data_IF_848400082976
#
_entry.id   IF_848400082976
#
_cell.length_a   1.000
_cell.length_b   1.000
_cell.length_c   1.000
_cell.angle_alpha   90.00
_cell.angle_beta   90.00
_cell.angle_gamma   90.00
#
_symmetry.space_group_name_H-M   'P 1'
#
loop_
_entity.id
_entity.type
_entity.pdbx_description
1 polymer ?
#
# COMPACT_ATOMS: atom_id res chain seq x y z
N UNK A 1 38.46 23.09 -18.95
CA UNK A 1 37.99 22.32 -17.72
C UNK A 1 37.63 20.96 -18.09
N UNK A 2 38.81 20.05 -16.84
CA UNK A 2 38.76 19.11 -16.66
C UNK A 2 37.87 18.31 -16.10
N UNK A 3 36.89 17.90 -17.36
CA UNK A 3 35.53 16.62 -16.65
C UNK A 3 36.20 15.26 -15.46
N UNK A 4 36.31 15.97 -14.44
CA UNK A 4 37.06 14.90 -13.08
C UNK A 4 35.33 14.12 -13.25
N UNK A 5 35.41 12.94 -14.24
CA UNK A 5 34.60 11.65 -14.30
C UNK A 5 35.09 11.15 -12.89
N UNK A 6 34.05 10.84 -12.27
CA UNK A 6 34.13 10.26 -10.73
C UNK A 6 34.20 8.82 -11.12
N UNK A 7 35.08 8.26 -10.53
CA UNK A 7 35.29 6.77 -10.73
C UNK A 7 34.31 6.20 -10.21
N UNK A 8 33.22 5.85 -11.19
CA UNK A 8 32.38 5.02 -10.38
C UNK A 8 32.89 3.57 -10.62
N UNK A 9 32.79 2.93 -8.60
CA UNK A 9 33.37 2.07 -8.23
C UNK A 9 32.26 1.02 -9.01
N UNK A 10 32.61 0.63 -10.60
CA UNK A 10 32.37 -0.78 -11.17
C UNK A 10 32.68 -1.29 -10.52
N UNK A 11 31.94 -2.54 -10.29
CA UNK A 11 32.15 -3.49 -9.67
C UNK A 11 32.59 -4.59 -10.25
N UNK A 12 33.03 -4.47 -11.94
CA UNK A 12 34.16 -5.19 -12.67
C UNK A 12 34.78 -4.84 -13.13
N UNK A 13 35.22 -3.13 -12.98
CA UNK A 13 36.13 -2.20 -13.64
C UNK A 13 35.57 -1.98 -15.28
N UNK A 14 34.57 -2.70 -15.64
CA UNK A 14 33.99 -2.14 -16.80
C UNK A 14 32.37 -1.76 -16.62
N UNK A 15 32.02 -1.21 -18.09
CA UNK A 15 30.47 -1.16 -18.18
C UNK A 15 29.98 -1.99 -19.31
N UNK A 16 28.56 -2.16 -18.88
CA UNK A 16 27.96 -2.83 -20.43
C UNK A 16 28.62 -2.47 -21.83
N UNK A 17 28.65 -1.12 -21.91
CA UNK A 17 28.65 -0.10 -23.06
C UNK A 17 30.12 -0.46 -23.63
N UNK A 18 31.07 -0.48 -22.65
CA UNK A 18 32.44 -0.52 -22.65
C UNK A 18 32.77 -1.66 -23.63
N UNK A 19 32.61 -3.36 -23.22
CA UNK A 19 32.37 -4.38 -23.25
C UNK A 19 31.45 -4.36 -24.40
N UNK A 20 30.60 -4.01 -25.27
CA UNK A 20 29.93 -4.16 -26.74
C UNK A 20 31.06 -3.15 -27.12
N UNK A 21 31.33 -2.01 -27.40
CA UNK A 21 32.04 -0.71 -27.94
C UNK A 21 33.85 -1.15 -28.05
N UNK A 22 34.14 -1.45 -27.11
CA UNK A 22 35.95 -2.33 -26.90
C UNK A 22 35.93 -3.57 -27.64
N UNK A 23 35.21 -4.62 -26.97
CA UNK A 23 35.05 -6.47 -26.73
C UNK A 23 34.49 -6.75 -27.89
N UNK A 24 33.30 -6.86 -27.97
CA UNK A 24 32.46 -7.39 -28.59
C UNK A 24 32.56 -6.67 -30.50
N UNK A 25 32.49 -5.74 -30.23
CA UNK A 25 32.70 -5.26 -31.56
C UNK A 25 33.77 -5.73 -33.08
N UNK A 26 34.59 -5.99 -32.25
CA UNK A 26 35.86 -6.81 -32.76
C UNK A 26 35.42 -8.19 -32.82
N UNK A 27 34.33 -8.72 -33.03
CA UNK A 27 33.97 -10.07 -33.59
C UNK A 27 33.10 -10.40 -33.59
N UNK A 28 32.59 -10.35 -35.45
CA UNK A 28 31.43 -10.44 -35.92
C UNK A 28 30.38 -11.85 -35.22
N UNK A 29 31.06 -12.89 -35.02
CA UNK A 29 30.47 -13.78 -34.41
C UNK A 29 29.70 -13.54 -32.94
N UNK A 30 30.23 -12.61 -32.20
CA UNK A 30 29.20 -12.01 -30.85
C UNK A 30 28.25 -10.97 -31.28
N UNK A 31 28.51 -9.87 -32.46
CA UNK A 31 27.84 -8.87 -32.84
C UNK A 31 26.51 -9.75 -33.77
N UNK A 32 26.72 -10.73 -34.44
CA UNK A 32 25.62 -11.38 -35.21
C UNK A 32 24.53 -12.05 -33.64
N UNK A 33 24.92 -12.51 -33.48
CA UNK A 33 24.56 -12.99 -31.96
C UNK A 33 23.80 -11.75 -31.09
N UNK A 34 24.23 -11.06 -30.86
CA UNK A 34 23.69 -9.57 -30.01
C UNK A 34 22.36 -8.75 -30.71
N UNK A 35 22.66 -8.70 -32.12
CA UNK A 35 22.20 -8.50 -32.68
C UNK A 35 20.61 -9.38 -33.27
N UNK A 36 20.37 -10.45 -32.28
CA UNK A 36 18.86 -10.89 -32.13
C UNK A 36 18.53 -10.92 -30.77
N UNK A 37 19.04 -10.38 -29.94
CA UNK A 37 19.00 -9.54 -29.17
C UNK A 37 18.76 -8.05 -29.07
N UNK A 38 17.42 -8.07 -28.86
CA UNK A 38 16.94 -6.71 -29.00
C UNK A 38 16.95 -5.68 -27.66
N UNK A 39 16.89 -5.83 -26.44
CA UNK A 39 16.77 -5.44 -25.28
C UNK A 39 18.02 -5.79 -24.39
N UNK A 40 18.54 -7.13 -24.70
CA UNK A 40 19.67 -7.32 -23.81
C UNK A 40 21.24 -7.64 -24.07
N UNK A 41 21.21 -6.76 -25.16
CA UNK A 41 22.62 -7.24 -25.28
C UNK A 41 24.07 -6.30 -24.50
N UNK A 42 23.88 -5.65 -23.38
CA UNK A 42 24.64 -5.56 -22.68
C UNK A 42 24.92 -6.64 -21.36
N UNK A 43 23.49 -7.22 -21.05
CA UNK A 43 23.78 -8.40 -20.09
C UNK A 43 24.61 -9.89 -20.69
N UNK A 44 24.31 -9.76 -21.84
CA UNK A 44 24.57 -11.48 -22.82
C UNK A 44 26.06 -11.29 -23.01
N UNK A 45 26.44 -9.34 -23.79
CA UNK A 45 27.65 -9.30 -24.02
C UNK A 45 28.67 -9.51 -22.63
N UNK A 46 28.28 -8.97 -21.77
CA UNK A 46 29.21 -9.24 -20.28
C UNK A 46 29.34 -10.75 -20.12
N UNK A 47 28.02 -11.35 -20.19
CA UNK A 47 28.02 -12.75 -19.18
C UNK A 47 29.45 -13.76 -20.36
N UNK A 48 28.87 -13.57 -21.62
CA UNK A 48 29.75 -14.17 -23.10
C UNK A 48 31.13 -13.45 -22.73
N UNK A 49 31.34 -11.96 -22.04
CA UNK A 49 33.03 -11.59 -22.03
C UNK A 49 33.72 -12.52 -20.81
N UNK A 50 32.59 -12.59 -19.77
CA UNK A 50 33.48 -13.22 -18.47
C UNK A 50 33.86 -15.04 -18.85
N UNK A 51 32.94 -15.81 -19.81
CA UNK A 51 32.72 -16.86 -20.17
C UNK A 51 34.09 -16.88 -20.94
N UNK A 52 34.32 -15.68 -21.82
CA UNK A 52 36.00 -16.07 -22.66
C UNK A 52 36.92 -16.08 -21.74
N UNK A 53 37.05 -14.74 -20.96
CA UNK A 53 37.78 -14.50 -20.29
C UNK A 53 38.36 -15.55 -19.10
N UNK A 54 37.43 -15.98 -18.37
CA UNK A 54 37.21 -17.55 -17.44
C UNK A 54 37.93 -18.48 -18.41
N UNK A 55 37.35 -19.00 -20.03
CA UNK A 55 38.01 -20.17 -20.45
C UNK A 55 39.27 -19.55 -21.30
N UNK A 56 39.72 -18.36 -21.12
CA UNK A 56 41.02 -17.90 -21.80
C UNK A 56 41.11 -18.02 -23.55
N UNK A 57 39.87 -18.32 -23.68
CA UNK A 57 39.38 -18.11 -25.41
C UNK A 57 39.30 -16.81 -25.71
N UNK A 58 39.32 -16.60 -27.06
CA UNK A 58 38.14 -15.64 -27.84
C UNK A 58 36.64 -15.98 -28.30
N UNK A 59 35.60 -15.86 -28.98
CA UNK A 59 34.96 -15.72 -29.44
C UNK A 59 34.92 -17.02 -30.64
N UNK A 60 35.99 -16.58 -31.43
CA UNK A 60 35.74 -17.70 -32.57
C UNK A 60 36.66 -18.98 -32.63
N UNK A 61 37.84 -18.72 -31.41
CA UNK A 61 38.35 -19.88 -30.59
C UNK A 61 37.15 -20.57 -30.11
N UNK A 62 36.10 -20.10 -29.33
CA UNK A 62 35.36 -20.73 -28.42
C UNK A 62 34.22 -21.76 -29.61
N UNK A 63 33.90 -21.09 -30.37
CA UNK A 63 33.42 -21.71 -31.92
C UNK A 63 33.97 -22.47 -32.44
N UNK A 64 35.30 -22.55 -32.53
CA UNK A 64 36.37 -23.61 -33.13
C UNK A 64 36.36 -24.83 -32.30
N UNK A 65 35.98 -24.82 -31.22
CA UNK A 65 35.50 -25.82 -30.26
C UNK A 65 34.64 -26.97 -30.60
N UNK A 66 33.69 -26.79 -31.53
CA UNK A 66 32.60 -26.80 -31.95
C UNK A 66 32.57 -27.29 -33.43
N UNK A 67 34.11 -26.96 -34.33
CA UNK A 67 33.69 -27.51 -35.86
C UNK A 67 33.38 -28.43 -36.18
N UNK A 68 33.17 -29.88 -35.25
CA UNK A 68 32.53 -30.49 -35.52
C UNK A 68 31.32 -31.12 -34.81
N UNK A 69 30.27 -31.36 -35.55
CA UNK A 69 29.16 -31.83 -34.84
C UNK A 69 29.41 -33.23 -33.73
N UNK A 70 30.36 -33.79 -33.71
CA UNK A 70 31.09 -35.19 -32.64
C UNK A 70 31.78 -34.39 -31.79
N UNK A 71 32.26 -33.31 -31.72
CA UNK A 71 33.13 -33.05 -30.62
C UNK A 71 32.23 -32.35 -29.81
N UNK A 72 32.78 -32.85 -28.50
CA UNK A 72 32.24 -32.15 -27.16
C UNK A 72 33.08 -31.25 -26.67
N UNK A 73 33.49 -30.95 -27.05
CA UNK A 73 34.66 -29.99 -26.27
C UNK A 73 34.26 -29.07 -25.64
N UNK A 74 33.59 -27.85 -26.59
CA UNK A 74 32.72 -26.56 -26.06
C UNK A 74 31.82 -27.04 -24.68
N UNK A 75 30.99 -28.08 -24.77
CA UNK A 75 30.16 -29.01 -23.64
C UNK A 75 31.13 -29.07 -22.77
N UNK A 76 31.90 -30.48 -22.81
CA UNK A 76 32.74 -30.31 -21.39
C UNK A 76 33.07 -29.15 -20.98
N UNK A 77 33.71 -28.13 -21.62
CA UNK A 77 34.59 -26.62 -20.95
C UNK A 77 33.02 -25.85 -20.72
N UNK A 78 31.98 -26.10 -20.71
CA UNK A 78 30.28 -25.47 -20.66
C UNK A 78 30.40 -26.10 -19.18
N UNK A 79 30.46 -27.62 -19.05
CA UNK A 79 30.28 -28.17 -17.77
C UNK A 79 31.14 -27.62 -16.82
N UNK A 80 32.52 -27.58 -16.83
CA UNK A 80 33.81 -27.10 -15.82
C UNK A 80 33.34 -25.94 -15.74
N UNK A 81 32.21 -24.94 -16.18
CA UNK A 81 32.22 -23.57 -15.09
C UNK A 81 31.51 -24.01 -14.32
N UNK A 82 30.48 -25.04 -14.24
CA UNK A 82 29.28 -25.63 -13.10
C UNK A 82 30.47 -25.51 -11.90
N UNK A 83 31.91 -26.16 -11.55
CA UNK A 83 32.71 -26.51 -10.65
C UNK A 83 33.75 -25.30 -10.46
N UNK A 84 33.62 -24.65 -11.49
CA UNK A 84 35.16 -23.89 -11.69
C UNK A 84 34.96 -22.30 -10.63
N UNK A 85 36.05 -21.73 -9.50
CA UNK A 85 36.37 -20.64 -9.07
C UNK A 85 35.87 -19.44 -9.77
N UNK A 86 35.46 -18.70 -9.99
CA UNK A 86 35.30 -18.03 -11.12
C UNK A 86 35.43 -16.31 -10.28
N UNK A 87 35.58 -15.36 -11.12
CA UNK A 87 35.32 -13.70 -10.53
C UNK A 87 34.40 -13.31 -10.38
N UNK A 88 33.58 -13.83 -11.03
CA UNK A 88 32.02 -13.18 -11.18
C UNK A 88 30.84 -14.23 -9.84
N UNK A 89 30.10 -13.58 -9.64
CA UNK A 89 28.99 -14.24 -8.67
C UNK A 89 28.53 -15.54 -9.08
N UNK A 90 28.46 -16.64 -8.10
CA UNK A 90 28.02 -17.87 -8.56
C UNK A 90 26.74 -18.12 -8.99
N UNK A 91 25.78 -17.02 -8.55
CA UNK A 91 24.46 -16.64 -9.00
C UNK A 91 24.40 -16.48 -10.49
N UNK A 92 25.60 -15.72 -11.45
CA UNK A 92 25.81 -15.50 -12.50
C UNK A 92 26.00 -16.65 -13.17
N UNK A 93 26.20 -17.70 -12.81
CA UNK A 93 26.85 -19.05 -13.89
C UNK A 93 26.04 -19.52 -14.64
N UNK A 94 24.59 -19.65 -13.99
CA UNK A 94 23.52 -20.07 -14.93
C UNK A 94 23.29 -19.35 -15.99
N UNK A 95 23.16 -18.10 -15.55
CA UNK A 95 23.05 -16.90 -16.68
C UNK A 95 24.26 -16.69 -18.02
N UNK A 96 25.37 -16.94 -17.44
CA UNK A 96 26.54 -17.06 -18.60
C UNK A 96 26.38 -19.08 -19.36
N UNK A 97 25.85 -19.69 -18.86
CA UNK A 97 25.91 -21.23 -19.64
C UNK A 97 24.66 -20.74 -20.41
N UNK A 98 23.65 -20.21 -20.35
CA UNK A 98 22.70 -20.18 -21.13
C UNK A 98 22.68 -19.17 -21.94
N UNK A 99 23.68 -17.67 -21.88
CA UNK A 99 24.11 -16.91 -22.97
C UNK A 99 24.81 -17.73 -24.15
N UNK A 100 26.45 -18.41 -23.66
CA UNK A 100 26.96 -19.54 -24.17
C UNK A 100 26.04 -19.77 -25.28
N UNK A 101 25.29 -21.25 -24.46
CA UNK A 101 24.40 -21.82 -25.71
C UNK A 101 23.74 -21.05 -26.48
N UNK A 102 23.51 -19.58 -26.04
CA UNK A 102 22.52 -18.96 -27.41
C UNK A 102 23.83 -18.13 -28.59
N UNK A 103 24.72 -17.97 -28.01
CA UNK A 103 25.93 -17.60 -28.86
C UNK A 103 26.24 -18.84 -30.12
N UNK A 104 26.79 -19.99 -29.44
CA UNK A 104 26.74 -21.19 -30.07
C UNK A 104 24.92 -21.72 -30.95
N UNK A 105 24.15 -21.54 -30.77
CA UNK A 105 23.30 -22.06 -31.49
C UNK A 105 23.03 -20.71 -32.23
N UNK A 106 23.28 -19.58 -32.07
CA UNK A 106 23.29 -18.33 -33.34
C UNK A 106 23.91 -18.17 -34.17
N UNK A 107 25.02 -19.00 -33.94
CA UNK A 107 26.16 -19.27 -34.95
C UNK A 107 26.25 -20.79 -35.69
N UNK A 108 25.15 -21.27 -35.70
CA UNK A 108 25.18 -22.42 -36.34
C UNK A 108 26.06 -23.91 -35.69
N UNK A 109 26.53 -23.84 -34.42
CA UNK A 109 26.92 -24.58 -33.90
C UNK A 109 26.34 -25.09 -32.29
N UNK A 110 25.07 -25.32 -32.60
CA UNK A 110 24.45 -25.95 -31.12
C UNK A 110 25.24 -26.70 -30.65
N UNK A 111 24.96 -26.66 -29.16
CA UNK A 111 25.73 -27.29 -28.22
C UNK A 111 24.94 -28.41 -27.80
N UNK A 112 24.90 -29.60 -27.40
CA UNK A 112 24.17 -30.77 -27.08
C UNK A 112 22.90 -30.08 -25.76
N UNK A 113 21.47 -30.69 -25.68
CA UNK A 113 21.13 -30.53 -24.87
C UNK A 113 21.29 -30.07 -23.19
N UNK A 114 22.38 -31.32 -22.79
CA UNK A 114 22.42 -31.54 -21.61
C UNK A 114 23.67 -30.43 -21.06
N UNK A 115 24.39 -29.74 -21.79
CA UNK A 115 25.38 -29.04 -21.86
C UNK A 115 25.22 -27.64 -20.65
N UNK A 116 25.97 -27.27 -19.91
CA UNK A 116 26.13 -26.73 -18.72
C UNK A 116 24.76 -27.26 -17.47
N UNK A 117 24.14 -27.88 -17.76
CA UNK A 117 22.69 -28.14 -16.85
C UNK A 117 23.58 -28.83 -15.76
N UNK A 118 23.98 -29.35 -15.42
CA UNK A 118 25.08 -29.94 -14.28
C UNK A 118 25.59 -28.42 -13.56
N UNK A 119 24.91 -27.24 -13.35
CA UNK A 119 25.56 -26.45 -12.62
C UNK A 119 24.34 -26.54 -11.25
N UNK A 120 24.80 -26.26 -9.75
CA UNK A 120 24.79 -26.87 -9.02
C UNK A 120 23.65 -25.62 -8.74
N UNK A 121 22.06 -26.45 -8.10
CA UNK A 121 20.77 -25.61 -7.54
C UNK A 121 21.30 -24.81 -6.62
N UNK A 122 21.69 -23.64 -6.72
CA UNK A 122 21.42 -22.30 -5.41
C UNK A 122 20.24 -22.66 -5.01
N UNK A 123 20.06 -22.62 -4.22
CA UNK A 123 18.52 -22.24 -3.23
C UNK A 123 18.73 -21.14 -3.33
N UNK A 124 17.39 -20.30 -3.36
CA UNK A 124 16.76 -19.29 -3.43
C UNK A 124 17.16 -18.84 -1.89
N UNK A 125 18.19 -17.56 -1.36
CA UNK A 125 18.00 -16.86 -0.09
C UNK A 125 16.46 -16.68 0.46
N UNK A 126 16.55 -17.33 1.31
CA UNK A 126 15.24 -17.04 2.53
C UNK A 126 15.55 -15.51 2.70
N UNK A 127 14.07 -14.81 1.49
CA UNK A 127 13.95 -13.47 1.90
C UNK A 127 12.72 -13.47 2.39
N UNK A 128 13.41 -12.44 3.75
CA UNK A 128 12.79 -11.64 4.36
C UNK A 128 11.77 -10.17 4.15
N UNK A 129 10.24 -11.06 4.99
CA UNK A 129 9.37 -10.09 3.97
C UNK A 129 9.72 -9.13 5.07
N UNK A 130 9.21 -7.76 4.83
CA UNK A 130 9.48 -6.05 5.51
C UNK A 130 8.22 -6.39 6.73
N UNK A 131 8.59 -6.27 7.66
CA UNK A 131 7.61 -6.43 8.94
C UNK A 131 7.16 -4.87 8.55
N UNK A 132 5.96 -4.37 9.52
CA UNK A 132 4.94 -3.72 9.78
C UNK A 132 5.90 -2.18 10.21
N UNK A 133 6.72 -2.37 11.12
CA UNK A 133 7.80 -1.23 11.27
C UNK A 133 8.62 -0.86 10.25
N UNK A 134 9.32 -1.71 9.59
CA UNK A 134 10.25 -1.23 8.29
C UNK A 134 9.29 -1.04 7.31
N UNK A 135 7.74 -1.37 7.20
CA UNK A 135 7.01 -0.86 6.32
C UNK A 135 6.95 1.17 6.83
N UNK A 136 6.47 1.47 7.54
CA UNK A 136 6.20 3.00 8.59
C UNK A 136 7.59 3.75 8.41
N UNK A 137 8.90 2.73 8.65
CA UNK A 137 9.88 3.56 8.56
C UNK A 137 9.71 3.60 6.62
N UNK A 138 10.05 3.04 5.98
CA UNK A 138 9.66 3.44 4.52
C UNK A 138 8.40 4.48 4.36
N UNK A 139 7.60 4.34 4.36
CA UNK A 139 6.56 5.60 4.03
C UNK A 139 6.91 6.90 4.64
N UNK A 140 7.93 6.91 5.90
CA UNK A 140 8.39 7.92 6.51
C UNK A 140 9.47 8.50 5.82
N UNK A 141 9.70 7.70 5.38
CA UNK A 141 11.52 8.39 4.40
C UNK A 141 11.03 8.89 3.11
N UNK A 142 9.78 8.82 2.82
CA UNK A 142 8.98 9.68 1.75
C UNK A 142 9.25 11.12 2.02
N UNK A 143 9.65 11.64 0.44
CA UNK A 143 9.32 13.39 0.72
C UNK A 143 8.40 13.90 0.11
N UNK A 144 6.80 13.36 0.04
CA UNK A 144 5.97 14.16 -1.06
C UNK A 144 4.94 12.66 -0.95
N UNK A 145 3.73 13.31 -0.96
CA UNK A 145 2.56 12.28 -1.14
C UNK A 145 2.53 11.40 -2.33
N UNK A 146 3.21 11.71 -3.49
CA UNK A 146 3.25 10.52 -4.76
C UNK A 146 4.46 9.44 -4.49
N UNK A 147 5.25 9.63 -3.41
CA UNK A 147 6.10 8.68 -3.04
C UNK A 147 5.17 7.75 -2.00
N UNK A 148 5.03 8.29 -1.06
CA UNK A 148 3.95 8.04 -0.30
C UNK A 148 2.71 7.10 -0.73
N UNK A 149 1.62 7.44 -1.65
CA UNK A 149 1.08 6.58 -2.44
C UNK A 149 1.61 5.51 -3.01
N UNK A 150 2.88 5.47 -3.63
CA UNK A 150 3.66 4.43 -4.46
C UNK A 150 4.13 3.35 -3.28
N UNK A 151 4.25 4.16 -2.08
CA UNK A 151 4.83 2.61 -1.73
C UNK A 151 3.64 1.68 -0.56
N UNK A 152 2.97 2.36 -0.65
CA UNK A 152 0.97 2.14 -0.28
C UNK A 152 0.86 0.73 -1.07
N UNK A 153 0.77 1.79 -2.30
CA UNK A 153 -0.09 0.98 -2.84
C UNK A 153 0.71 -0.60 -3.70
N UNK A 154 2.58 -0.30 -3.94
CA UNK A 154 3.13 -1.46 -3.64
C UNK A 154 3.37 -2.36 -2.48
N UNK A 155 2.91 -2.21 -1.72
CA UNK A 155 3.01 -3.16 -0.31
C UNK A 155 1.60 -3.46 -0.01
N UNK A 156 0.64 -3.21 -0.73
CA UNK A 156 -0.56 -3.61 -0.69
C UNK A 156 -1.58 -4.69 -1.81
N UNK A 157 -1.33 -4.16 -2.73
CA UNK A 157 -2.14 -4.47 -4.13
C UNK A 157 -1.36 -5.53 -4.87
N UNK A 158 -0.33 -6.00 -4.66
CA UNK A 158 0.52 -6.86 -5.14
C UNK A 158 0.57 -6.59 -6.53
N UNK A 159 0.63 -5.48 -6.68
CA UNK A 159 0.60 -5.34 -8.12
C UNK A 159 2.18 -5.29 -9.08
N UNK A 160 3.00 -5.81 -9.87
CA UNK A 160 4.11 -6.14 -10.30
C UNK A 160 4.71 -4.69 -11.14
N UNK A 161 5.86 -4.31 -10.77
CA UNK A 161 6.71 -2.56 -10.99
C UNK A 161 6.40 -2.49 -12.41
N UNK A 162 6.16 -3.49 -13.36
CA UNK A 162 5.64 -3.54 -14.63
C UNK A 162 4.59 -2.14 -14.80
N UNK A 163 3.66 -3.10 -14.33
CA UNK A 163 2.27 -2.65 -14.49
C UNK A 163 1.82 -1.71 -13.61
N UNK A 164 2.60 -1.74 -12.57
CA UNK A 164 2.53 0.03 -11.92
C UNK A 164 3.18 1.23 -12.37
N UNK A 165 3.77 0.93 -13.64
CA UNK A 165 4.50 1.97 -14.08
C UNK A 165 3.44 2.44 -15.35
N UNK A 166 2.33 1.61 -15.39
CA UNK A 166 1.41 1.39 -16.75
C UNK A 166 0.02 1.86 -16.06
N UNK A 167 -0.12 2.21 -14.49
CA UNK A 167 -1.62 1.80 -13.83
C UNK A 167 -1.88 3.01 -14.26
N UNK A 168 -3.13 3.28 -14.67
CA UNK A 168 -4.52 4.36 -14.94
C UNK A 168 -5.21 4.35 -14.00
N UNK A 169 -5.85 5.49 -14.26
CA UNK A 169 -7.27 5.52 -12.88
C UNK A 169 -8.49 5.02 -13.46
N UNK A 170 -8.89 4.84 -14.69
CA UNK A 170 -9.96 4.17 -15.28
C UNK A 170 -9.51 2.30 -14.91
N UNK A 171 -8.45 1.77 -13.94
CA UNK A 171 -8.16 0.72 -13.64
C UNK A 171 -9.14 0.27 -12.20
N UNK A 172 -9.52 1.60 -11.62
CA UNK A 172 -9.65 1.53 -10.66
C UNK A 172 -11.50 1.47 -10.56
N UNK A 173 -12.27 0.99 -9.91
CA UNK A 173 -13.44 0.78 -9.65
C UNK A 173 -14.41 2.06 -10.11
N UNK A 174 -15.35 2.43 -10.98
CA UNK A 174 -15.95 3.63 -10.49
C UNK A 174 -16.41 3.46 -9.47
N UNK A 175 -16.05 4.86 -9.04
CA UNK A 175 -16.64 5.62 -7.64
C UNK A 175 -15.67 4.92 -6.68
N UNK A 176 -14.27 4.70 -7.21
CA UNK A 176 -13.44 4.06 -6.14
C UNK A 176 -12.95 4.75 -4.67
N UNK A 177 -13.31 6.01 -4.90
CA UNK A 177 -12.86 7.35 -3.96
C UNK A 177 -14.11 6.81 -2.62
N UNK A 178 -15.08 6.59 -2.86
CA UNK A 178 -16.03 6.09 -2.14
C UNK A 178 -16.32 4.53 -1.61
N UNK A 179 -15.73 3.82 -1.92
CA UNK A 179 -15.37 2.17 -2.01
C UNK A 179 -14.64 1.83 -0.30
N UNK A 180 -14.97 1.71 0.38
CA UNK A 180 -14.11 1.44 1.49
C UNK A 180 -12.63 0.36 0.87
N UNK A 181 -12.78 -0.58 0.45
CA UNK A 181 -11.66 -1.58 -0.54
C UNK A 181 -11.90 -0.99 -1.87
N UNK A 182 -11.05 -0.22 -2.41
CA UNK A 182 -10.75 -0.13 -3.48
C UNK A 182 -10.12 -1.16 -4.68
N UNK A 183 -11.35 -1.47 -5.42
CA UNK A 183 -10.93 -2.65 -6.71
C UNK A 183 -10.41 -1.73 -7.59
N UNK A 184 -8.70 -3.08 -8.33
CA UNK A 184 -8.61 -3.04 -9.36
C UNK A 184 -7.95 -3.68 -10.12
N UNK A 185 -8.95 -3.72 -10.87
CA UNK A 185 -9.12 -4.34 -12.49
C UNK A 185 -7.78 -3.84 -13.50
N UNK A 186 -6.90 -5.56 -13.87
CA UNK A 186 -5.86 -5.04 -14.92
C UNK A 186 -5.76 -6.10 -15.76
N UNK A 187 -6.26 -5.29 -17.48
CA UNK A 187 -6.28 -6.28 -18.55
C UNK A 187 -4.87 -7.43 -18.41
N UNK A 188 -4.91 -8.61 -19.84
CA UNK A 188 -4.16 -9.34 -19.57
C UNK A 188 -2.54 -8.64 -20.42
N UNK A 189 -2.67 -8.09 -21.55
CA UNK A 189 -1.79 -6.66 -21.79
C UNK A 189 -1.34 -5.95 -20.86
N UNK A 190 -2.14 -5.44 -19.88
CA UNK A 190 -1.21 -4.39 -18.92
C UNK A 190 -0.18 -5.47 -17.85
N UNK A 191 -1.04 -6.50 -17.37
CA UNK A 191 -0.16 -7.54 -16.17
C UNK A 191 1.46 -8.14 -17.03
N UNK A 192 2.44 -8.19 -15.76
CA UNK A 192 3.22 -8.55 -16.70
C UNK A 192 3.58 -9.64 -17.40
N UNK A 193 4.17 -9.47 -18.39
CA UNK A 193 3.94 -10.20 -19.56
C UNK A 193 3.76 -9.80 -21.00
N UNK A 194 2.91 -8.53 -20.26
CA UNK A 194 1.68 -8.21 -21.76
C UNK A 194 1.01 -9.12 -22.29
N UNK A 195 0.24 -10.16 -21.70
CA UNK A 195 -0.68 -11.18 -22.56
C UNK A 195 0.53 -11.68 -23.03
N UNK A 196 1.36 -12.09 -23.41
CA UNK A 196 2.32 -13.19 -23.90
C UNK A 196 2.96 -14.56 -23.29
N UNK A 197 2.80 -15.95 -23.74
CA UNK A 197 3.22 -16.89 -22.99
C UNK A 197 2.13 -17.52 -21.83
N UNK A 198 3.20 -17.76 -20.92
CA UNK A 198 2.55 -17.99 -19.28
C UNK A 198 1.37 -17.10 -18.82
N UNK A 199 1.32 -15.73 -19.21
CA UNK A 199 0.89 -14.66 -18.86
C UNK A 199 -0.68 -14.59 -19.87
N UNK A 200 -0.55 -15.49 -20.82
CA UNK A 200 -1.90 -15.18 -22.17
C UNK A 200 -3.09 -15.30 -21.59
N UNK A 201 -4.33 -14.60 -21.65
CA UNK A 201 -5.22 -14.06 -20.85
C UNK A 201 -5.42 -14.32 -19.70
N UNK A 202 -4.43 -13.64 -18.88
CA UNK A 202 -4.72 -13.46 -17.50
C UNK A 202 -4.44 -12.15 -16.95
N UNK A 203 -5.84 -11.97 -16.43
CA UNK A 203 -6.66 -10.69 -15.83
C UNK A 203 -6.39 -10.96 -14.39
N UNK A 204 -5.25 -9.43 -13.75
CA UNK A 204 -5.10 -9.28 -12.46
C UNK A 204 -6.53 -8.42 -11.71
N UNK A 205 -6.90 -8.92 -10.18
CA UNK A 205 -8.12 -8.45 -9.90
C UNK A 205 -7.45 -8.26 -8.25
N UNK A 206 -7.37 -6.94 -7.95
CA UNK A 206 -6.55 -6.79 -6.93
C UNK A 206 -7.46 -5.62 -6.26
N UNK A 207 -6.84 -5.03 -4.90
CA UNK A 207 -7.59 -4.15 -3.91
C UNK A 207 -6.53 -3.35 -3.10
N UNK A 208 -6.88 -2.32 -2.73
CA UNK A 208 -6.04 -1.70 -2.31
C UNK A 208 -6.44 -0.95 -0.96
N UNK A 209 -5.96 -1.02 0.32
CA UNK A 209 -6.30 -1.02 1.96
C UNK A 209 -7.19 0.54 2.13
N UNK A 210 -8.34 0.70 2.95
CA UNK A 210 -8.73 1.81 3.11
C UNK A 210 -7.29 2.96 3.80
N UNK A 211 -6.47 2.74 4.58
CA UNK A 211 -4.84 3.73 4.43
C UNK A 211 -4.59 4.04 3.01
N UNK A 212 -4.33 2.98 2.04
CA UNK A 212 -3.74 3.39 0.83
C UNK A 212 -4.73 4.14 -0.26
N UNK A 213 -5.79 3.95 0.16
CA UNK A 213 -7.15 5.05 -0.33
C UNK A 213 -6.84 6.48 -0.28
N UNK A 214 -7.00 6.47 1.31
CA UNK A 214 -6.51 7.80 1.88
C UNK A 214 -5.52 8.49 1.46
N UNK A 215 -4.24 7.73 1.38
CA UNK A 215 -2.55 8.65 0.82
C UNK A 215 -2.90 9.14 -0.58
N UNK A 216 -3.79 8.21 -1.40
CA UNK A 216 -4.24 8.21 -3.11
C UNK A 216 -4.73 9.80 -3.33
N UNK A 217 -5.65 9.85 -2.28
CA UNK A 217 -6.41 10.93 -2.26
C UNK A 217 -6.21 12.26 -1.81
N UNK A 218 -4.94 12.33 -1.04
CA UNK A 218 -4.38 13.40 -0.35
C UNK A 218 -3.20 13.17 -1.57
N UNK A 219 -2.72 12.31 -2.46
CA UNK A 219 -1.44 12.82 -3.34
C UNK A 219 -2.32 13.26 -4.54
N UNK A 220 -3.56 13.03 -4.64
CA UNK A 220 -4.51 13.98 -6.14
C UNK A 220 -4.18 15.04 -5.68
N UNK A 221 -4.66 15.41 -4.21
CA UNK A 221 -5.33 16.62 -3.81
C UNK A 221 -4.01 17.68 -3.65
N UNK A 222 -2.93 17.03 -3.14
CA UNK A 222 -1.43 17.78 -3.23
C UNK A 222 -0.78 17.79 -4.69
N UNK A 223 -1.32 17.19 -5.58
CA UNK A 223 -0.68 17.16 -7.30
C UNK A 223 -1.56 18.37 -7.66
N UNK A 224 -2.82 18.42 -7.51
CA UNK A 224 -3.40 19.22 -8.08
C UNK A 224 -3.46 20.80 -7.83
N UNK A 225 -3.07 21.18 -6.27
CA UNK A 225 -2.50 22.28 -5.87
C UNK A 225 -1.20 22.92 -5.78
N UNK A 226 -0.09 21.26 -6.33
CA UNK A 226 1.00 22.08 -6.44
C UNK A 226 1.24 22.49 -7.91
N UNK A 227 0.58 21.24 -8.86
CA UNK A 227 1.17 21.81 -10.33
C UNK A 227 -0.11 22.09 -11.35
N UNK A 228 -1.04 22.51 -10.97
CA UNK A 228 -2.13 23.08 -11.17
C UNK A 228 -2.87 22.02 -12.48
N UNK A 229 -2.62 20.73 -11.91
CA UNK A 229 -3.41 19.33 -12.80
C UNK A 229 -4.58 19.29 -12.53
N UNK A 230 -5.58 18.99 -14.01
CA UNK A 230 -6.49 18.25 -13.75
C UNK A 230 -6.70 17.03 -13.86
N UNK A 231 -7.33 16.11 -13.28
CA UNK A 231 -7.02 14.67 -12.91
C UNK A 231 -7.98 13.79 -13.88
N UNK A 232 -7.91 13.17 -15.02
CA UNK A 232 -9.14 12.25 -15.72
C UNK A 232 -8.55 11.13 -15.20
N UNK A 233 -9.56 10.27 -15.49
CA UNK A 233 -9.49 8.92 -15.38
C UNK A 233 -8.34 8.00 -16.71
N UNK A 234 -8.13 8.46 -17.83
CA UNK A 234 -7.23 8.07 -18.11
C UNK A 234 -5.95 8.83 -18.13
N UNK A 235 -5.61 9.47 -16.54
CA UNK A 235 -4.25 9.84 -16.25
C UNK A 235 -3.59 8.52 -15.59
N UNK A 236 -2.15 8.64 -15.52
CA UNK A 236 -1.46 7.72 -14.73
C UNK A 236 -1.46 8.20 -13.83
N UNK A 237 -1.76 7.15 -12.52
CA UNK A 237 -2.01 7.11 -11.30
C UNK A 237 -0.62 7.87 -11.04
N UNK A 238 0.87 7.40 -10.99
CA UNK A 238 2.23 7.80 -10.67
C UNK A 238 2.34 8.99 -11.95
N UNK A 239 2.89 10.09 -11.55
CA UNK A 239 2.96 10.99 -12.08
C UNK A 239 4.95 11.29 -11.78
N UNK A 240 5.17 11.91 -12.77
CA UNK A 240 6.74 12.99 -12.20
C UNK A 240 6.73 14.03 -11.74
N UNK A 241 7.04 14.53 -10.60
CA UNK A 241 7.21 15.45 -10.37
C UNK A 241 8.41 16.70 -10.11
N UNK A 242 9.21 16.13 -11.05
CA UNK A 242 10.55 17.02 -11.28
C UNK A 242 11.06 17.02 -12.81
N UNK A 243 11.33 16.07 -13.17
CA UNK A 243 11.98 16.32 -14.94
C UNK A 243 10.35 15.96 -15.70
N UNK A 244 9.70 16.58 -16.67
CA UNK A 244 8.59 16.09 -17.17
C UNK A 244 7.18 16.21 -15.93
N UNK A 245 6.96 17.15 -15.38
CA UNK A 245 6.17 17.41 -14.59
C UNK A 245 4.29 16.89 -15.48
N UNK A 246 3.74 15.57 -14.65
CA UNK A 246 2.56 15.25 -15.36
C UNK A 246 2.73 13.87 -16.41
N UNK A 247 4.39 13.79 -16.78
CA UNK A 247 4.42 12.48 -17.55
C UNK A 247 4.33 11.42 -16.36
N UNK A 248 4.19 9.79 -16.92
CA UNK A 248 4.14 8.67 -16.03
C UNK A 248 5.55 8.72 -15.92
N UNK A 249 5.67 8.06 -14.56
CA UNK A 249 6.84 7.58 -14.33
C UNK A 249 7.26 6.10 -14.72
N UNK A 250 8.39 5.91 -15.45
CA UNK A 250 9.15 4.57 -16.28
C UNK A 250 9.19 3.60 -14.76
N UNK A 251 9.14 2.32 -15.65
CA UNK A 251 10.20 1.25 -14.15
C UNK A 251 10.83 1.45 -13.57
N UNK A 252 11.59 2.04 -14.57
CA UNK A 252 13.07 2.61 -14.27
C UNK A 252 13.39 3.71 -12.88
N UNK A 253 12.35 4.70 -13.16
CA UNK A 253 12.00 5.96 -12.08
C UNK A 253 11.44 5.13 -10.96
N UNK A 254 10.68 4.42 -10.73
CA UNK A 254 10.12 3.85 -9.72
C UNK A 254 11.31 2.84 -9.34
N UNK A 255 11.96 2.24 -9.85
CA UNK A 255 13.22 1.27 -8.86
C UNK A 255 13.87 2.04 -8.55
N UNK A 256 14.26 3.09 -9.29
CA UNK A 256 15.20 4.20 -8.73
C UNK A 256 14.89 4.43 -7.62
N UNK A 257 13.93 5.43 -7.62
CA UNK A 257 12.83 5.39 -6.08
C UNK A 257 12.98 4.66 -5.03
N UNK A 258 12.68 3.48 -4.91
CA UNK A 258 13.26 2.07 -4.41
C UNK A 258 14.19 2.10 -3.20
N UNK A 259 15.05 2.13 -4.18
CA UNK A 259 16.61 2.08 -3.71
C UNK A 259 16.99 3.33 -3.38
N UNK A 260 16.51 4.74 -3.27
CA UNK A 260 16.60 5.81 -2.95
C UNK A 260 15.77 5.67 -0.87
N UNK A 261 14.35 4.61 -1.52
CA UNK A 261 13.79 4.93 0.08
C UNK A 261 14.66 3.92 0.95
N UNK A 262 14.76 2.98 0.60
CA UNK A 262 15.63 1.81 1.30
C UNK A 262 17.07 1.98 1.77
N UNK A 263 17.70 3.30 0.99
CA UNK A 263 19.06 3.84 1.68
C UNK A 263 18.50 4.81 2.56
N UNK A 264 17.29 5.20 2.81
CA UNK A 264 16.93 6.15 3.54
C UNK A 264 16.21 6.20 4.73
N UNK A 265 15.77 5.09 4.76
CA UNK A 265 14.64 4.35 5.27
C UNK A 265 16.14 3.38 6.41
N UNK A 266 16.92 2.57 5.67
CA UNK A 266 17.78 2.12 6.36
C UNK A 266 16.87 0.09 6.35
N UNK A 267 16.17 0.35 5.34
CA UNK A 267 15.25 -1.10 4.82
C UNK A 267 15.30 -1.88 4.19
N UNK A 268 15.86 -2.81 4.05
CA UNK A 268 16.47 -3.63 2.15
C UNK A 268 14.70 -4.19 1.78
N UNK A 269 14.16 -3.43 0.68
CA UNK A 269 12.75 -2.93 0.15
C UNK A 269 13.17 -3.17 -1.29
N UNK A 270 12.35 -4.07 -1.69
CA UNK A 270 12.14 -3.42 -3.47
C UNK A 270 10.34 -3.88 -3.55
N UNK A 271 9.94 -3.45 -4.48
CA UNK A 271 8.31 -4.02 -5.35
C UNK A 271 8.34 -5.21 -5.06
N UNK A 272 9.09 -6.00 -5.38
CA UNK A 272 8.68 -7.69 -5.19
C UNK A 272 8.39 -8.12 -3.77
N UNK A 273 9.06 -7.43 -2.67
CA UNK A 273 9.07 -7.52 -1.65
C UNK A 273 7.39 -7.56 -1.22
N UNK A 274 6.92 -6.13 -2.08
CA UNK A 274 5.54 -5.88 -1.56
C UNK A 274 4.26 -6.76 -2.10
N UNK A 275 4.89 -7.53 -3.47
CA UNK A 275 3.96 -8.84 -4.20
C UNK A 275 3.90 -9.83 -2.64
N UNK A 276 4.83 -10.26 -2.05
CA UNK A 276 5.25 -10.89 -0.88
C UNK A 276 4.51 -10.51 0.32
N UNK A 277 4.62 -9.64 0.49
CA UNK A 277 3.40 -8.99 2.11
C UNK A 277 2.38 -9.67 1.46
N UNK A 278 1.01 -8.57 0.02
CA UNK A 278 -0.01 -9.33 -0.06
C UNK A 278 -0.18 -10.99 0.30
N UNK A 279 0.93 -11.35 -0.98
CA UNK A 279 1.00 -12.75 -0.45
C UNK A 279 0.68 -13.70 1.02
N UNK A 280 1.43 -13.06 1.83
CA UNK A 280 2.00 -14.04 3.05
C UNK A 280 0.02 -13.30 4.04
N UNK A 281 -0.15 -11.90 3.99
CA UNK A 281 -1.40 -11.24 4.44
C UNK A 281 -2.43 -12.33 4.25
N UNK A 282 -2.84 -12.61 2.79
CA UNK A 282 -3.89 -13.26 2.36
C UNK A 282 -3.69 -15.07 2.87
N UNK A 283 -2.17 -15.04 2.87
CA UNK A 283 -2.38 -16.56 3.69
C UNK A 283 -2.39 -16.99 4.35
N UNK A 284 -2.41 -15.99 5.46
CA UNK A 284 -2.80 -15.72 7.20
C UNK A 284 -4.05 -15.87 7.14
N UNK A 285 -4.70 -15.11 6.68
CA UNK A 285 -6.38 -14.85 6.42
C UNK A 285 -7.02 -16.00 5.78
N UNK A 286 -6.35 -16.94 5.55
CA UNK A 286 -6.67 -18.33 5.16
C UNK A 286 -7.75 -18.04 3.76
N UNK A 287 -6.73 -17.29 2.84
CA UNK A 287 -7.20 -17.13 1.26
C UNK A 287 -6.86 -18.37 0.42
N UNK A 288 -8.09 -18.85 -0.25
CA UNK A 288 -7.25 -20.03 -1.10
C UNK A 288 -6.40 -19.75 -2.46
N UNK A 289 -5.16 -20.18 -2.04
CA UNK A 289 -4.34 -20.00 -3.00
C UNK A 289 -4.53 -20.12 -4.86
N UNK A 290 -5.91 -20.67 -5.10
CA UNK A 290 -6.27 -19.82 -6.19
C UNK A 290 -6.89 -18.50 -6.34
N UNK A 291 -7.22 -18.25 -5.18
CA UNK A 291 -8.00 -17.00 -5.17
C UNK A 291 -6.46 -15.39 -4.98
N UNK A 292 -5.48 -16.35 -4.37
CA UNK A 292 -3.74 -15.29 -4.16
C UNK A 292 -3.69 -15.22 -5.51
N UNK A 293 -3.66 -16.27 -6.76
CA UNK A 293 -3.17 -16.40 -7.55
C UNK A 293 -3.74 -15.66 -8.56
N UNK A 294 -5.25 -15.14 -8.57
CA UNK A 294 -6.08 -14.53 -9.39
C UNK A 294 -5.68 -12.75 -8.73
N UNK A 295 -5.46 -12.47 -7.50
CA UNK A 295 -4.94 -11.57 -6.65
C UNK A 295 -3.38 -10.85 -7.16
N UNK A 296 -2.36 -11.92 -7.53
CA UNK A 296 -1.53 -11.63 -7.72
C UNK A 296 -0.93 -11.09 -9.60
N UNK A 297 -2.17 -11.22 -10.39
CA UNK A 297 -2.20 -11.89 -11.80
C UNK A 297 -1.17 -12.99 -12.49
N UNK A 298 -1.76 -14.49 -11.78
CA UNK A 298 -0.63 -15.61 -12.12
C UNK A 298 -2.16 -16.26 -12.35
N UNK A 299 -1.26 -17.22 -13.61
CA UNK A 299 -2.66 -18.24 -14.06
C UNK A 299 -2.41 -19.34 -13.10
N UNK A 300 -3.61 -19.82 -12.74
CA UNK A 300 -4.61 -20.58 -12.33
C UNK A 300 -4.45 -21.83 -13.50
N UNK A 301 -3.63 -23.12 -12.89
CA UNK A 301 -3.37 -23.95 -13.89
C UNK A 301 -4.13 -25.30 -13.14
N UNK A 302 -4.59 -26.23 -13.62
CA UNK A 302 -5.05 -27.18 -13.31
C UNK A 302 -6.39 -27.55 -13.25
N UNK A 303 -7.23 -28.55 -12.15
CA UNK A 303 -8.67 -28.52 -11.64
C UNK A 303 -9.19 -27.27 -11.21
N UNK A 304 -8.27 -26.29 -10.86
CA UNK A 304 -8.92 -24.78 -10.48
C UNK A 304 -9.28 -24.38 -11.42
N UNK A 305 -9.00 -23.99 -12.61
CA UNK A 305 -9.14 -23.63 -13.45
C UNK A 305 -11.00 -23.33 -13.81
N UNK A 306 -11.70 -24.34 -14.10
CA UNK A 306 -13.35 -23.80 -14.09
C UNK A 306 -14.38 -23.36 -12.99
N UNK A 307 -13.64 -23.72 -11.63
CA UNK A 307 -14.40 -23.23 -10.42
C UNK A 307 -13.93 -21.64 -10.13
N UNK A 308 -12.94 -21.12 -10.56
CA UNK A 308 -12.23 -19.99 -10.04
C UNK A 308 -12.65 -18.89 -10.81
N UNK A 309 -13.92 -17.77 -10.88
CA UNK A 309 -14.31 -16.70 -10.92
C UNK A 309 -14.84 -16.31 -10.04
N UNK A 310 -14.31 -16.38 -8.46
CA UNK A 310 -15.32 -15.87 -7.36
C UNK A 310 -15.59 -14.35 -7.93
N UNK A 311 -16.71 -14.06 -7.02
CA UNK A 311 -17.18 -12.75 -7.47
C UNK A 311 -16.17 -11.67 -6.64
N UNK A 312 -16.09 -10.36 -7.47
CA UNK A 312 -15.38 -9.38 -6.86
C UNK A 312 -15.40 -9.16 -5.97
N UNK A 313 -17.14 -9.53 -5.04
CA UNK A 313 -17.27 -9.19 -3.50
C UNK A 313 -16.39 -10.36 -2.80
N UNK A 314 -16.76 -11.35 -3.50
CA UNK A 314 -16.15 -12.27 -2.14
C UNK A 314 -14.59 -12.53 -1.85
N UNK A 315 -13.90 -11.85 -3.54
CA UNK A 315 -12.46 -11.64 -3.32
C UNK A 315 -12.23 -10.35 -2.26
N UNK A 316 -13.07 -9.26 -2.32
CA UNK A 316 -13.16 -7.96 -1.48
C UNK A 316 -13.43 -8.50 -0.29
N UNK A 317 -14.20 -9.39 0.15
CA UNK A 317 -14.42 -9.53 1.82
C UNK A 317 -13.11 -10.61 2.33
N UNK A 318 -12.70 -11.36 1.41
CA UNK A 318 -11.35 -12.22 1.87
C UNK A 318 -10.14 -11.43 2.15
N UNK A 319 -9.82 -9.99 1.14
CA UNK A 319 -8.98 -8.94 1.25
C UNK A 319 -9.06 -8.57 2.45
N UNK A 320 -10.38 -8.28 2.94
CA UNK A 320 -10.58 -7.41 4.28
C UNK A 320 -10.06 -8.15 5.88
N UNK A 321 -10.09 -9.28 5.79
CA UNK A 321 -9.68 -10.10 6.51
C UNK A 321 -8.45 -10.32 6.51
N UNK A 322 -7.13 -9.89 5.25
CA UNK A 322 -5.95 -9.58 5.69
C UNK A 322 -5.79 -8.08 5.69
N UNK A 323 -6.18 -7.06 6.11
CA UNK A 323 -6.11 -5.72 6.15
C UNK A 323 -5.34 -5.86 7.80
N UNK A 324 -5.21 -6.50 8.86
CA UNK A 324 -4.86 -6.13 9.41
C UNK A 324 -3.08 -6.32 9.39
N UNK A 325 -2.90 -7.05 8.56
CA UNK A 325 -1.50 -7.43 8.27
C UNK A 325 -0.99 -6.29 6.88
N UNK A 326 -2.08 -6.20 6.18
CA UNK A 326 -1.43 -4.86 5.16
C UNK A 326 -1.40 -3.73 5.56
N UNK A 327 -2.38 -3.18 6.56
CA UNK A 327 -2.04 -1.55 6.86
C UNK A 327 -1.09 -1.84 7.99
N UNK A 328 -0.09 -0.33 8.18
CA UNK A 328 0.30 -0.20 9.03
C UNK A 328 0.82 0.84 9.46
N UNK A 329 0.21 2.14 9.28
CA UNK A 329 -0.09 3.56 9.47
C UNK A 329 -0.52 3.67 10.82
N UNK A 330 -1.58 2.86 11.13
CA UNK A 330 -2.47 2.63 12.38
C UNK A 330 -1.87 1.65 12.94
N UNK A 331 -0.36 1.69 13.43
CA UNK A 331 0.21 1.17 14.74
C UNK A 331 -0.09 1.50 15.75
N UNK A 332 -0.47 2.82 15.78
CA UNK A 332 -1.31 3.22 17.41
C UNK A 332 -2.87 3.09 17.13
N UNK A 333 -3.39 2.10 16.09
CA UNK A 333 -4.60 2.06 15.51
C UNK A 333 -5.44 1.37 16.73
N UNK A 334 -5.70 1.28 18.10
CA UNK A 334 -6.73 1.27 18.83
C UNK A 334 -7.29 2.71 19.43
N UNK A 335 -6.80 3.67 18.15
CA UNK A 335 -7.45 4.87 18.05
C UNK A 335 -8.16 4.52 17.36
N UNK A 336 -9.10 3.96 16.95
CA UNK A 336 -10.62 4.00 16.59
C UNK A 336 -10.69 5.87 17.09
N UNK A 337 -10.56 6.54 15.99
CA UNK A 337 -10.88 8.67 16.20
C UNK A 337 -11.24 8.63 17.49
N UNK A 338 -10.56 8.53 18.79
CA UNK A 338 -11.28 8.33 19.97
C UNK A 338 -12.70 8.89 20.30
N UNK A 339 -12.18 10.03 19.93
CA UNK A 339 -13.61 11.09 19.77
C UNK A 339 -14.44 10.62 19.06
N UNK A 340 -14.67 9.64 17.84
CA UNK A 340 -15.66 9.51 16.84
C UNK A 340 -16.48 8.28 18.23
N UNK A 341 -15.49 7.24 18.65
CA UNK A 341 -16.07 6.09 18.93
C UNK A 341 -16.51 6.42 20.54
N UNK A 342 -16.19 7.44 21.14
CA UNK A 342 -16.82 8.28 22.39
C UNK A 342 -18.18 8.65 21.99
N UNK A 343 -17.79 9.79 21.18
CA UNK A 343 -19.34 10.48 20.94
C UNK A 343 -20.22 9.70 20.11
N UNK A 344 -19.89 8.35 19.83
CA UNK A 344 -21.11 7.30 19.42
C UNK A 344 -21.66 6.59 20.79
N UNK A 345 -20.85 6.12 20.97
CA UNK A 345 -20.90 5.22 22.76
C UNK A 345 -21.91 6.47 23.44
N UNK A 346 -21.83 7.39 23.36
CA UNK A 346 -22.48 8.91 24.19
C UNK A 346 -24.00 8.72 23.87
N UNK A 347 -24.04 9.17 22.52
CA UNK A 347 -25.32 9.18 21.81
C UNK A 347 -26.15 7.72 21.76
N UNK A 348 -25.42 6.31 21.76
CA UNK A 348 -25.95 5.27 22.28
C UNK A 348 -26.68 5.25 23.78
N UNK A 349 -25.48 5.73 24.80
CA UNK A 349 -26.18 5.85 25.66
C UNK A 349 -27.39 6.17 26.11
N UNK A 350 -27.39 8.06 25.83
CA UNK A 350 -28.03 8.60 25.58
C UNK A 350 -29.70 8.28 24.75
N UNK A 351 -29.54 7.73 23.71
CA UNK A 351 -30.56 6.67 23.65
C UNK A 351 -31.25 5.51 24.48
N UNK A 352 -30.37 4.68 25.24
CA UNK A 352 -30.53 3.84 26.07
C UNK A 352 -31.33 4.36 27.19
N UNK A 353 -30.67 5.59 27.66
CA UNK A 353 -31.77 6.10 28.60
C UNK A 353 -32.97 6.37 28.04
N UNK A 354 -33.32 6.51 27.30
CA UNK A 354 -34.40 7.26 26.85
C UNK A 354 -34.70 8.88 26.32
N UNK A 355 -33.44 9.25 26.17
CA UNK A 355 -33.76 10.62 25.64
C UNK A 355 -34.57 11.11 24.77
N UNK A 356 -35.37 11.87 24.47
CA UNK A 356 -35.88 12.55 23.56
C UNK A 356 -35.38 12.99 22.33
N UNK A 357 -35.73 13.07 21.10
CA UNK A 357 -35.10 13.04 19.83
C UNK A 357 -34.37 14.93 19.79
N UNK A 358 -35.32 15.39 20.26
CA UNK A 358 -34.53 16.86 20.53
C UNK A 358 -33.17 16.87 21.33
N UNK A 359 -33.07 16.10 22.90
CA UNK A 359 -32.45 16.36 23.43
C UNK A 359 -31.08 15.60 22.61
N UNK A 360 -30.86 14.60 21.63
CA UNK A 360 -30.09 13.65 21.17
C UNK A 360 -29.45 14.64 20.47
N UNK A 361 -30.35 15.39 19.53
CA UNK A 361 -29.70 16.41 18.65
C UNK A 361 -28.81 17.52 19.16
N UNK A 362 -29.41 17.82 20.03
CA UNK A 362 -28.58 18.63 21.34
C UNK A 362 -26.98 17.84 21.38
N UNK A 363 -27.31 17.01 22.05
CA UNK A 363 -26.03 16.21 22.35
C UNK A 363 -24.92 16.09 21.22
N UNK A 364 -25.89 15.34 19.97
CA UNK A 364 -24.74 16.29 18.31
C UNK A 364 -24.38 16.71 18.17
N UNK A 365 -24.93 18.53 18.43
CA UNK A 365 -24.56 19.10 18.24
C UNK A 365 -22.90 19.92 19.17
N UNK A 366 -23.38 19.41 20.56
CA UNK A 366 -22.70 20.08 21.34
C UNK A 366 -20.98 18.83 21.31
N UNK A 367 -21.56 17.90 20.33
CA UNK A 367 -20.31 16.68 20.62
C UNK A 367 -19.35 17.14 19.44
N UNK A 368 -20.38 17.69 18.41
CA UNK A 368 -19.57 18.31 16.83
C UNK A 368 -18.57 19.30 17.54
N UNK A 369 -19.31 20.53 18.22
CA UNK A 369 -18.65 21.62 18.79
C UNK A 369 -17.40 21.80 19.01
N UNK A 370 -17.55 20.49 20.22
CA UNK A 370 -16.65 20.49 22.05
C UNK A 370 -15.05 19.97 20.93
N UNK A 371 -13.87 20.77 21.49
CA UNK A 371 -12.66 20.16 21.43
C UNK A 371 -12.61 18.26 22.14
N UNK A 372 -12.77 18.47 22.76
CA UNK A 372 -13.14 16.82 23.58
C UNK A 372 -14.57 16.19 24.17
N UNK A 373 -14.42 14.74 24.12
CA UNK A 373 -15.80 14.24 24.39
C UNK A 373 -16.56 14.95 25.84
N UNK A 374 -15.05 14.90 26.77
CA UNK A 374 -15.60 15.38 28.34
C UNK A 374 -15.97 16.75 28.35
N UNK A 375 -15.30 17.61 27.79
CA UNK A 375 -15.82 18.68 27.92
C UNK A 375 -17.59 19.13 27.26
N UNK A 376 -17.54 18.06 25.97
CA UNK A 376 -19.31 17.76 25.76
C UNK A 376 -20.10 17.11 26.84
N UNK A 377 -19.63 16.14 27.43
CA UNK A 377 -20.57 16.15 28.78
C UNK A 377 -20.57 17.04 29.95
N UNK A 378 -19.62 17.48 30.48
CA UNK A 378 -19.53 19.07 31.35
C UNK A 378 -20.63 20.32 30.14
N UNK A 379 -21.08 20.37 29.10
CA UNK A 379 -21.92 21.54 28.91
C UNK A 379 -23.16 20.43 28.21
N UNK A 380 -23.15 19.33 28.00
CA UNK A 380 -24.54 18.76 28.20
C UNK A 380 -25.04 18.88 29.97
N UNK A 381 -24.39 18.28 30.72
CA UNK A 381 -24.61 18.76 32.29
C UNK A 381 -25.20 19.71 32.86
N UNK A 382 -24.64 20.49 31.98
CA UNK A 382 -25.27 22.50 32.65
C UNK A 382 -26.40 22.79 32.09
N UNK A 383 -26.72 21.90 30.85
CA UNK A 383 -28.08 22.36 30.18
C UNK A 383 -28.58 21.47 30.90
N UNK A 384 -28.54 19.96 31.64
CA UNK A 384 -29.56 19.45 32.10
C UNK A 384 -29.54 19.95 33.76
N UNK A 385 -28.83 20.41 34.09
CA UNK A 385 -29.25 21.38 35.66
C UNK A 385 -30.12 22.97 35.61
N UNK A 386 -29.90 23.67 34.29
CA UNK A 386 -30.24 24.50 33.66
C UNK A 386 -31.68 24.08 33.32
N UNK A 387 -32.47 23.22 33.01
CA UNK A 387 -33.20 22.87 32.41
C UNK A 387 -33.93 22.06 33.83
N UNK A 388 -33.51 21.64 34.92
CA UNK A 388 -34.18 20.91 35.94
C UNK A 388 -34.08 22.12 36.62
N UNK A 389 -33.75 23.11 37.33
CA UNK A 389 -33.53 24.26 37.74
C UNK A 389 -34.72 25.38 37.04
N UNK A 390 -35.28 25.05 36.02
CA UNK A 390 -36.03 25.87 35.00
C UNK A 390 -37.40 25.56 35.06
N UNK A 391 -36.97 23.86 35.57
CA UNK A 391 -38.51 23.19 36.12
C UNK A 391 -39.03 23.43 37.48
N UNK A 392 -38.15 23.24 38.20
CA UNK A 392 -38.14 23.45 39.76
C UNK A 392 -38.51 24.87 39.89
N UNK A 393 -38.33 25.96 39.38
CA UNK A 393 -39.02 27.21 39.35
C UNK A 393 -40.44 27.77 39.03
N UNK A 394 -40.72 26.17 37.96
CA UNK A 394 -41.92 26.06 37.78
C UNK A 394 -43.02 25.48 38.06
N UNK A 395 -42.96 24.48 39.82
CA UNK A 395 -43.44 24.38 40.33
C UNK A 395 -43.80 24.40 41.72
N UNK A 396 -44.05 25.83 42.31
CA UNK A 396 -44.33 26.54 43.33
C UNK A 396 -45.55 26.83 43.06
N UNK A 397 -46.42 25.96 42.72
CA UNK A 397 -48.52 25.74 43.36
C UNK A 397 -48.38 24.61 44.74
N UNK A 398 -47.79 24.57 45.58
CA UNK A 398 -48.50 23.90 46.67
C UNK A 398 -48.33 25.41 47.89
N UNK A 399 -48.72 26.30 47.82
CA UNK A 399 -49.11 27.51 48.86
C UNK A 399 -49.60 26.82 49.78
N UNK A 400 -48.85 26.71 51.50
CA UNK A 400 -49.20 26.02 52.20
C UNK A 400 -50.71 26.24 52.80
N UNK A 401 -51.86 25.53 52.49
CA UNK A 401 -53.00 25.45 52.78
C UNK A 401 -53.12 26.70 54.48
N UNK A 402 -52.86 26.55 55.32
CA UNK A 402 -52.35 27.36 56.85
C UNK A 402 -51.03 28.04 56.80
N UNK A 403 -51.26 28.90 56.79
CA UNK A 403 -49.88 29.90 57.23
C UNK A 403 -50.06 30.69 58.89
N UNK A 404 -48.63 30.41 60.02
CA UNK A 404 -49.14 31.16 60.90
C UNK A 404 -47.84 32.67 60.47
N UNK A 405 -48.91 33.71 61.54
CA UNK A 405 -48.38 34.68 61.15
C UNK A 405 -48.02 35.68 62.13
N UNK A 406 -46.78 35.96 62.51
CA UNK A 406 -47.16 36.80 63.77
C UNK A 406 -46.95 38.61 63.55
N UNK A 407 -47.77 39.19 64.41
CA UNK A 407 -47.70 40.69 64.58
C UNK A 407 -49.29 41.39 63.52
N UNK A 408 -49.72 42.26 63.59
CA UNK A 408 -50.94 42.46 63.32
C UNK A 408 -50.88 42.84 61.84
N UNK A 409 -49.71 43.85 61.64
CA UNK A 409 -49.24 44.18 60.47
C UNK A 409 -49.09 43.39 59.22
N UNK A 410 -48.45 41.90 59.32
CA UNK A 410 -48.38 40.80 58.81
C UNK A 410 -49.77 40.23 58.48
N UNK A 411 -50.62 40.66 59.39
CA UNK A 411 -52.00 39.74 59.48
C UNK A 411 -52.57 40.70 58.66
N UNK A 412 -52.98 41.69 58.25
CA UNK A 412 -53.55 42.62 57.52
C UNK A 412 -53.13 42.48 56.19
N UNK A 413 -52.02 42.18 56.02
CA UNK A 413 -51.47 42.30 54.63
C UNK A 413 -51.85 40.54 53.99
N UNK A 414 -52.01 39.77 54.64
CA UNK A 414 -52.49 38.51 54.36
C UNK A 414 -54.15 38.41 54.42
N UNK A 415 -54.60 39.23 54.83
CA UNK A 415 -56.08 39.43 54.82
C UNK A 415 -56.15 40.27 53.10
N UNK A 416 -55.50 41.06 52.46
CA UNK A 416 -55.45 41.87 51.87
C UNK A 416 -55.14 40.82 50.29
N UNK A 417 -54.20 39.95 50.47
CA UNK A 417 -53.29 38.84 49.46
C UNK A 417 -54.85 37.66 49.77
N UNK A 418 -56.13 37.80 50.22
CA UNK A 418 -56.98 37.04 50.42
C UNK A 418 -57.02 35.57 50.94
N UNK A 419 -56.14 35.29 52.33
CA UNK A 419 -56.47 34.84 53.30
C UNK A 419 -57.24 35.02 54.44
N UNK A 420 -58.45 33.85 55.04
CA UNK A 420 -58.85 34.29 55.70
C UNK A 420 -58.35 33.63 57.43
N UNK A 421 -58.66 34.50 58.48
CA UNK A 421 -58.42 34.14 59.98
C UNK A 421 -58.84 33.05 60.32
N UNK A 422 -58.63 31.96 60.74
CA UNK A 422 -58.83 30.93 60.85
C UNK A 422 -59.02 30.76 62.91
N UNK A 423 -57.97 31.07 63.51
CA UNK A 423 -58.04 31.18 64.92
C UNK A 423 -56.82 31.82 65.16
N UNK A 424 -56.79 32.38 66.41
CA UNK A 424 -55.82 33.25 67.40
C UNK A 424 -54.85 32.36 68.51
N UNK A 425 -54.11 32.03 68.23
CA UNK A 425 -52.89 31.23 68.56
C UNK A 425 -52.31 31.37 70.04
N UNK A 426 -51.82 32.67 70.20
CA UNK A 426 -51.39 33.72 71.51
C UNK A 426 -51.40 35.25 71.00
N UNK A 427 -51.38 35.79 71.71
CA UNK A 427 -51.02 37.37 71.54
C UNK A 427 -50.89 38.62 70.23
N UNK A 428 -49.78 37.63 69.74
CA UNK A 428 -49.09 38.16 68.62
C UNK A 428 -48.91 37.42 67.58
N UNK A 429 -50.23 36.05 67.12
CA UNK A 429 -49.84 35.27 66.28
C UNK A 429 -51.33 34.69 66.02
N UNK A 430 -51.22 34.51 64.49
CA UNK A 430 -52.91 34.26 63.92
C UNK A 430 -52.28 33.38 62.78
N UNK A 431 -53.51 32.10 62.99
CA UNK A 431 -53.32 30.82 62.13
C UNK A 431 -54.77 31.41 60.92
N UNK A 432 -53.95 31.24 60.13
CA UNK A 432 -54.49 31.95 57.93
C UNK A 432 -54.47 31.08 57.31
N UNK A 433 -55.82 30.72 56.62
CA UNK A 433 -56.08 30.14 55.39
C UNK A 433 -56.44 30.74 54.24
N UNK A 434 -55.97 30.14 53.29
CA UNK A 434 -55.97 30.20 51.30
C UNK A 434 -57.88 30.34 51.22
#
# INVERSE_FOLDING_TARGET
>A
MSINNTKKNLKYGFTENSIIEGWAKNYPSVMNYLNTLHNRQGNVAMSLFHFCKWANLNPDQLLALKSDYNSLEAEKLLDNLAYAKVEFPEKRKWHVAQCVRGFFRTNYRQLQAQAGRSMPYNPSETHTVPSKEKRLALFKACRNPRDQALVMVGTCSAIALDTMSMLRWHHFEEDWQNQEIPHISLPPDLVKGHGKGKYRGVRQETFVTPETKGILMEYREWFSNTFNHKWTSDDYVFLSVKRNIAEPLSKRMISKKATILEKRAKVDFTFHDGRRITQTALENAGCPNNWIKKIKGRKVSGEEAPYSKPLIEQLRAKYKDALPDLEFLNQSGRVVDEKKFRNKMLLDFAKLQGYEEEKIKKLEEILANAKNPDEAIEEFRKLKDFSENSKIQKTLKQQPKHIIVKGDAELLKKLDDGYSLVESLDEDKFLMKL
#
